data_IF_094091816478
#
_entry.id   IF_094091816478
#
_cell.length_a   1.000
_cell.length_b   1.000
_cell.length_c   1.000
_cell.angle_alpha   90.00
_cell.angle_beta   90.00
_cell.angle_gamma   90.00
#
_symmetry.space_group_name_H-M   'P 1'
#
loop_
_entity.id
_entity.type
_entity.pdbx_description
1 polymer ?
#
# COMPACT_ATOMS: atom_id res chain seq x y z
N UNK A 1 -1.28 10.23 -23.73
CA UNK A 1 -1.22 10.16 -22.11
C UNK A 1 -1.97 8.62 -21.93
N UNK A 2 -1.11 8.59 -20.72
CA UNK A 2 -1.73 6.66 -20.03
C UNK A 2 -1.65 7.43 -18.55
N UNK A 3 -1.94 6.31 -18.39
CA UNK A 3 -2.05 6.04 -16.45
C UNK A 3 -0.32 5.38 -16.07
N UNK A 4 -0.32 6.09 -14.31
CA UNK A 4 0.48 5.61 -13.84
C UNK A 4 0.53 3.95 -13.93
N UNK A 5 -0.20 3.57 -13.87
CA UNK A 5 -0.35 1.72 -14.42
C UNK A 5 0.56 1.48 -15.83
N UNK A 6 0.14 2.28 -16.95
CA UNK A 6 0.83 2.29 -18.06
C UNK A 6 2.27 2.43 -18.14
N UNK A 7 3.09 3.32 -17.33
CA UNK A 7 4.14 3.58 -17.04
C UNK A 7 4.57 2.62 -16.34
N UNK A 8 3.78 2.30 -15.34
CA UNK A 8 4.86 0.86 -14.69
C UNK A 8 4.36 -0.51 -15.45
N UNK A 9 3.76 -0.82 -16.49
CA UNK A 9 3.77 -1.92 -17.20
C UNK A 9 5.12 -1.35 -18.35
N UNK A 10 5.18 -0.54 -19.11
CA UNK A 10 6.31 -0.31 -19.93
C UNK A 10 7.69 -0.41 -19.43
N UNK A 11 7.54 0.14 -17.71
CA UNK A 11 9.12 -0.24 -16.85
C UNK A 11 9.12 -2.23 -16.81
N UNK A 12 8.26 -2.76 -16.35
CA UNK A 12 8.69 -4.38 -16.46
C UNK A 12 8.68 -4.19 -17.65
N UNK A 13 8.38 -4.66 -18.65
CA UNK A 13 8.96 -4.49 -20.01
C UNK A 13 10.20 -4.24 -20.42
N UNK A 14 10.66 -3.01 -19.87
CA UNK A 14 12.19 -2.56 -20.47
C UNK A 14 13.01 -3.72 -19.63
N UNK A 15 12.69 -3.88 -18.17
CA UNK A 15 13.23 -4.66 -16.89
C UNK A 15 13.23 -6.39 -17.70
N UNK A 16 12.56 -6.57 -18.31
CA UNK A 16 12.79 -8.47 -19.23
C UNK A 16 13.38 -7.65 -20.35
N UNK A 17 13.77 -7.09 -21.25
CA UNK A 17 13.85 -7.00 -22.32
C UNK A 17 15.54 -7.59 -22.24
N UNK A 18 16.14 -8.11 -22.62
CA UNK A 18 17.65 -8.85 -22.87
C UNK A 18 18.04 -7.73 -23.50
N UNK A 19 17.65 -7.45 -24.75
CA UNK A 19 18.57 -6.14 -25.63
C UNK A 19 19.23 -4.75 -24.69
N UNK A 20 17.74 -4.64 -24.24
CA UNK A 20 18.35 -3.63 -23.36
C UNK A 20 18.91 -3.57 -22.19
N UNK A 21 18.85 -4.54 -21.30
CA UNK A 21 19.69 -4.87 -20.26
C UNK A 21 21.09 -5.36 -20.60
N UNK A 22 21.42 -6.03 -21.53
CA UNK A 22 22.73 -5.99 -22.21
C UNK A 22 23.05 -4.33 -22.52
N UNK A 23 22.80 -3.74 -23.27
CA UNK A 23 23.27 -2.21 -23.65
C UNK A 23 23.27 -1.22 -22.54
N UNK A 24 22.63 -1.32 -21.44
CA UNK A 24 21.88 -0.57 -20.04
C UNK A 24 22.02 -1.20 -18.87
N UNK A 25 22.53 -0.77 -17.68
CA UNK A 25 22.38 -0.73 -16.64
C UNK A 25 21.19 -0.25 -15.91
N UNK A 26 19.66 -0.98 -16.23
CA UNK A 26 18.87 -0.94 -15.45
C UNK A 26 18.55 -0.85 -14.34
N UNK A 27 17.93 0.76 -13.66
CA UNK A 27 17.37 0.58 -12.00
C UNK A 27 16.22 1.55 -11.97
N UNK A 28 15.34 1.28 -11.39
CA UNK A 28 14.34 2.00 -11.17
C UNK A 28 14.15 2.69 -9.29
N UNK A 29 13.68 3.82 -9.34
CA UNK A 29 13.57 4.58 -8.25
C UNK A 29 11.86 4.47 -8.18
N UNK A 30 10.99 3.84 -8.22
CA UNK A 30 9.77 3.54 -7.76
C UNK A 30 9.73 2.40 -6.83
N UNK A 31 8.55 1.93 -6.70
CA UNK A 31 8.22 0.98 -5.48
C UNK A 31 8.24 -0.42 -6.13
N UNK A 32 7.84 -0.94 -7.23
CA UNK A 32 8.61 -1.83 -7.54
C UNK A 32 9.97 -2.05 -7.19
N UNK A 33 11.01 -1.28 -6.86
CA UNK A 33 12.02 -1.75 -6.73
C UNK A 33 12.35 -2.12 -4.68
N UNK A 34 12.80 -2.91 -4.44
CA UNK A 34 12.42 -3.56 -3.28
C UNK A 34 13.42 -2.72 -2.24
N UNK A 35 14.93 -2.09 -2.64
CA UNK A 35 16.03 -1.21 -2.30
C UNK A 35 14.86 0.15 -1.74
N UNK A 36 13.55 0.21 -2.45
CA UNK A 36 12.41 1.08 -2.07
C UNK A 36 12.02 1.08 -1.10
N UNK A 37 11.15 -0.52 -0.80
CA UNK A 37 10.24 -0.78 -0.20
C UNK A 37 11.20 -1.06 1.24
N UNK A 38 12.02 -1.24 1.24
CA UNK A 38 12.86 -1.94 2.55
C UNK A 38 13.24 -1.03 3.52
N UNK A 39 13.39 0.19 3.46
CA UNK A 39 14.31 1.66 4.48
C UNK A 39 12.97 1.94 4.67
N UNK A 40 11.45 1.58 4.34
CA UNK A 40 9.99 1.92 4.58
C UNK A 40 9.31 1.39 6.24
N UNK A 41 10.37 0.28 6.29
CA UNK A 41 10.08 -0.40 7.71
C UNK A 41 10.49 0.40 8.91
N UNK A 42 11.28 1.25 8.89
CA UNK A 42 12.13 2.35 9.71
C UNK A 42 10.85 3.38 10.00
N UNK A 43 9.49 3.75 9.45
CA UNK A 43 8.56 4.33 9.72
C UNK A 43 7.85 3.92 11.26
N UNK A 44 7.62 2.32 10.35
CA UNK A 44 6.78 1.63 11.73
C UNK A 44 7.77 1.33 13.23
N UNK A 45 9.04 1.41 13.31
CA UNK A 45 9.85 0.64 14.43
C UNK A 45 9.90 2.32 14.93
N UNK A 46 10.05 3.81 14.28
CA UNK A 46 10.10 4.42 14.98
C UNK A 46 8.54 5.51 15.28
N UNK A 47 7.71 4.85 14.64
CA UNK A 47 6.33 4.77 15.29
C UNK A 47 6.13 4.47 16.82
N UNK A 48 6.53 3.29 16.33
CA UNK A 48 6.28 2.25 17.53
C UNK A 48 6.63 2.80 18.72
N UNK A 49 7.99 3.00 18.55
CA UNK A 49 8.90 3.50 19.64
C UNK A 49 8.48 4.99 20.82
N UNK A 50 7.86 5.56 19.53
CA UNK A 50 7.33 7.20 20.15
C UNK A 50 5.87 6.82 20.75
N UNK A 51 5.06 5.85 20.33
CA UNK A 51 3.28 5.87 21.02
C UNK A 51 3.07 4.31 21.54
N UNK A 52 4.20 3.37 21.65
CA UNK A 52 3.65 2.42 22.08
C UNK A 52 3.96 1.60 23.76
N UNK A 53 4.84 2.96 24.22
CA UNK A 53 5.55 2.40 25.53
C UNK A 53 5.67 0.90 25.81
N UNK A 54 5.97 0.12 24.69
CA UNK A 54 6.00 -1.15 24.73
C UNK A 54 5.09 -2.33 24.44
N UNK A 55 3.92 -1.53 24.20
CA UNK A 55 2.86 -2.31 23.85
C UNK A 55 2.63 -3.31 22.44
N UNK A 56 2.33 -3.52 21.54
CA UNK A 56 1.90 -3.87 20.28
C UNK A 56 0.79 -2.64 20.03
N UNK A 57 0.96 -2.31 18.66
CA UNK A 57 0.23 -1.47 18.04
C UNK A 57 -1.04 -1.70 16.90
N UNK A 58 -1.60 -1.00 16.71
CA UNK A 58 -2.61 -0.90 15.09
C UNK A 58 -1.77 -0.02 14.08
N UNK A 59 -1.47 -0.49 13.40
CA UNK A 59 -1.40 0.77 11.89
C UNK A 59 -2.07 1.11 11.39
N UNK A 60 -2.65 2.31 10.94
CA UNK A 60 -3.79 2.67 9.95
C UNK A 60 -2.82 2.98 8.34
N UNK A 61 -2.81 1.93 8.10
CA UNK A 61 -1.91 2.83 6.38
C UNK A 61 -2.79 3.61 5.35
N UNK A 62 -3.06 4.24 4.59
CA UNK A 62 -3.60 4.58 3.30
C UNK A 62 -2.58 4.48 2.32
N UNK A 63 -3.67 3.16 1.05
CA UNK A 63 -2.78 2.23 0.50
C UNK A 63 -3.55 2.30 -1.06
N UNK A 64 -2.16 2.80 -2.02
CA UNK A 64 -2.55 2.47 -3.32
C UNK A 64 -1.98 1.84 -4.00
N UNK A 65 -0.52 1.24 -3.46
CA UNK A 65 0.39 0.56 -4.46
C UNK A 65 0.49 -0.31 -3.44
N UNK A 66 0.56 -0.49 -1.97
CA UNK A 66 0.91 -1.18 -1.14
C UNK A 66 2.51 -1.36 -0.87
N UNK A 67 3.31 -0.27 -1.58
CA UNK A 67 4.57 -0.30 -0.96
C UNK A 67 4.99 -0.23 0.28
N UNK A 68 4.29 1.09 1.13
CA UNK A 68 4.25 0.96 2.52
C UNK A 68 3.76 0.06 3.35
N UNK A 69 2.55 -0.18 3.29
CA UNK A 69 2.07 -1.60 3.67
C UNK A 69 3.06 -3.08 4.05
N UNK A 70 3.89 -3.13 2.42
CA UNK A 70 4.60 -4.06 2.53
C UNK A 70 5.70 -3.82 3.68
N UNK A 71 6.11 -2.62 3.88
CA UNK A 71 7.23 -2.51 4.46
C UNK A 71 7.13 -3.04 6.17
N UNK A 72 5.65 -2.29 6.44
CA UNK A 72 4.92 -2.63 7.65
C UNK A 72 5.27 -4.01 7.65
N UNK A 73 4.83 -4.82 7.05
CA UNK A 73 4.55 -6.34 7.16
C UNK A 73 5.72 -7.28 7.36
N UNK A 74 6.86 -6.26 6.46
CA UNK A 74 8.54 -6.49 7.22
C UNK A 74 8.61 -6.41 8.64
N UNK A 75 8.63 -5.18 8.94
CA UNK A 75 8.90 -4.97 10.29
C UNK A 75 8.14 -5.76 11.21
N UNK A 76 7.32 -6.32 10.78
CA UNK A 76 6.45 -7.13 11.95
C UNK A 76 7.37 -8.44 11.95
N UNK A 77 7.51 -9.25 11.15
CA UNK A 77 8.24 -10.07 10.41
C UNK A 77 9.61 -10.54 10.96
N UNK A 78 9.97 -8.79 11.17
CA UNK A 78 11.37 -8.83 11.75
C UNK A 78 11.16 -8.65 13.35
N UNK A 79 10.41 -8.75 14.13
CA UNK A 79 10.00 -9.02 15.07
C UNK A 79 9.50 -7.53 16.11
N UNK A 80 9.01 -6.78 15.01
CA UNK A 80 8.39 -5.18 15.67
C UNK A 80 6.85 -6.04 15.97
N UNK A 81 6.52 -5.56 17.09
CA UNK A 81 5.42 -5.99 17.78
C UNK A 81 3.99 -4.85 17.73
N UNK A 82 3.52 -5.63 16.56
CA UNK A 82 2.29 -4.78 15.61
C UNK A 82 1.32 -5.39 15.63
N UNK A 83 -0.03 -5.70 16.21
CA UNK A 83 -0.85 -6.38 16.37
C UNK A 83 -1.77 -6.52 14.90
N UNK A 84 -1.88 -5.87 14.21
CA UNK A 84 -2.76 -4.90 12.99
C UNK A 84 -2.19 -4.45 12.51
N UNK A 85 -2.72 -4.71 10.87
CA UNK A 85 -2.77 -3.46 9.74
C UNK A 85 -3.97 -3.18 9.61
N UNK A 86 -4.64 -2.03 9.33
CA UNK A 86 -5.50 -1.03 8.74
C UNK A 86 -5.26 -1.03 7.47
N UNK A 87 -5.69 -1.38 6.09
CA UNK A 87 -5.83 -1.16 4.96
C UNK A 87 -6.12 0.04 4.67
N UNK A 88 -6.15 1.09 4.50
CA UNK A 88 -7.45 2.08 4.06
C UNK A 88 -6.91 2.62 2.36
N UNK A 89 -8.06 2.16 1.79
CA UNK A 89 -7.83 2.59 -0.12
C UNK A 89 -8.93 3.65 -0.02
N UNK A 90 -8.91 4.25 -0.98
CA UNK A 90 -9.49 4.87 -1.75
C UNK A 90 -10.73 4.25 -2.80
N UNK A 91 -11.44 4.85 -3.17
CA UNK A 91 -12.54 4.07 -4.28
C UNK A 91 -11.98 2.97 -5.04
N UNK A 92 -10.66 2.45 -5.60
CA UNK A 92 -10.02 1.46 -5.97
C UNK A 92 -9.19 0.63 -5.20
N UNK A 93 -10.63 -0.13 -4.85
CA UNK A 93 -11.29 -0.99 -3.82
C UNK A 93 -10.76 -2.48 -3.75
N UNK A 94 -9.54 -2.72 -4.47
CA UNK A 94 -9.41 -3.88 -5.57
C UNK A 94 -8.58 -5.21 -4.04
N UNK A 95 -7.98 -4.35 -3.20
CA UNK A 95 -7.50 -5.39 -1.56
C UNK A 95 -8.51 -5.80 -0.84
N UNK A 96 -9.53 -4.64 -0.73
CA UNK A 96 -10.58 -4.98 0.29
C UNK A 96 -11.80 -6.32 -0.33
N UNK A 97 -11.75 -5.70 -1.70
CA UNK A 97 -12.70 -7.06 -2.47
C UNK A 97 -11.77 -8.27 -2.71
N UNK A 98 -10.63 -8.19 -2.57
CA UNK A 98 -9.79 -9.22 -2.28
C UNK A 98 -10.20 -10.45 -1.03
N UNK A 99 -9.67 -9.57 0.07
CA UNK A 99 -10.13 -9.91 1.22
C UNK A 99 -11.15 -10.81 1.53
N UNK A 100 -12.16 -9.92 0.88
CA UNK A 100 -13.97 -10.34 1.03
C UNK A 100 -13.73 -11.86 0.25
N UNK A 101 -13.35 -12.08 -1.07
CA UNK A 101 -13.80 -12.47 -1.78
C UNK A 101 -12.87 -14.11 -1.84
N UNK A 102 -11.25 -13.75 -1.74
CA UNK A 102 -10.57 -14.70 -2.00
C UNK A 102 -9.67 -14.39 -3.64
N UNK A 103 -10.27 -13.84 -4.29
CA UNK A 103 -10.06 -13.64 -5.98
C UNK A 103 -10.35 -12.44 -5.82
N UNK A 104 -8.76 -11.71 -6.96
CA UNK A 104 -8.14 -10.81 -7.20
C UNK A 104 -9.36 -10.34 -8.94
N UNK A 105 -10.08 -9.40 -8.53
CA UNK A 105 -10.61 -9.32 -9.79
C UNK A 105 -10.27 -7.58 -10.55
N UNK A 106 -9.46 -7.42 -11.91
CA UNK A 106 -9.45 -6.33 -12.30
C UNK A 106 -10.19 -5.55 -12.15
N UNK A 107 -10.19 -3.84 -12.14
CA UNK A 107 -11.08 -2.89 -12.13
C UNK A 107 -10.56 -1.44 -12.92
N UNK A 108 -11.58 -1.02 -13.91
CA UNK A 108 -11.18 0.16 -14.53
C UNK A 108 -10.38 1.34 -12.83
N UNK A 109 -9.26 1.96 -13.60
CA UNK A 109 -9.26 3.31 -12.14
C UNK A 109 -10.39 4.34 -12.25
N UNK A 110 -10.23 4.37 -11.21
CA UNK A 110 -11.31 5.39 -10.48
C UNK A 110 -10.48 6.52 -9.93
N UNK A 111 -10.51 7.75 -10.77
CA UNK A 111 -9.62 8.95 -10.59
C UNK A 111 -10.99 9.35 -9.27
N UNK A 112 -10.24 9.51 -8.19
CA UNK A 112 -10.47 10.34 -6.45
C UNK A 112 -9.51 11.22 -6.03
N UNK A 113 -10.04 11.68 -5.65
CA UNK A 113 -9.58 13.35 -4.15
C UNK A 113 -8.21 12.94 -3.86
N UNK A 114 -8.29 11.34 -3.62
CA UNK A 114 -7.02 10.80 -2.74
C UNK A 114 -5.82 10.50 -3.91
N UNK A 115 -5.77 11.46 -5.12
CA UNK A 115 -5.38 10.94 -6.26
C UNK A 115 -3.93 10.23 -6.77
N UNK A 116 -3.09 10.61 -5.26
CA UNK A 116 -1.64 10.08 -5.00
C UNK A 116 -1.92 8.53 -5.13
N UNK A 117 -2.93 7.98 -4.95
CA UNK A 117 -3.21 6.46 -3.92
C UNK A 117 -4.60 5.88 -5.13
N UNK A 118 -4.30 6.33 -6.58
CA UNK A 118 -5.37 5.82 -7.66
C UNK A 118 -4.32 4.89 -8.48
N UNK A 119 -4.90 3.72 -7.91
CA UNK A 119 -3.90 2.80 -8.96
C UNK A 119 -4.85 1.86 -8.92
N UNK A 120 -5.11 1.40 -10.41
CA UNK A 120 -5.99 0.06 -10.35
C UNK A 120 -5.18 -1.39 -10.36
N UNK A 121 -3.97 -1.35 -10.73
CA UNK A 121 -3.44 -3.00 -10.68
C UNK A 121 -2.01 -2.74 -9.79
N UNK A 122 -2.89 -2.72 -8.27
CA UNK A 122 -1.23 -2.00 -7.03
C UNK A 122 -0.17 -3.38 -7.39
N UNK A 123 0.81 -3.28 -7.74
CA UNK A 123 2.27 -3.95 -8.46
C UNK A 123 3.02 -4.55 -6.99
N UNK A 124 2.58 -4.10 -5.99
CA UNK A 124 3.27 -4.70 -4.75
C UNK A 124 2.27 -5.57 -3.94
N UNK A 125 0.95 -5.83 -4.43
CA UNK A 125 -0.06 -6.61 -3.98
C UNK A 125 0.36 -8.29 -4.13
N UNK A 126 0.98 -8.74 -5.12
CA UNK A 126 1.80 -10.03 -5.26
C UNK A 126 2.42 -10.09 -4.18
N UNK A 127 3.46 -9.51 -3.75
CA UNK A 127 4.59 -9.37 -2.39
C UNK A 127 3.83 -9.41 -1.42
N UNK A 128 2.60 -8.84 -0.79
CA UNK A 128 1.67 -9.23 0.63
C UNK A 128 1.26 -10.85 -0.01
N UNK A 129 0.46 -11.08 -1.18
CA UNK A 129 0.45 -12.41 -1.10
C UNK A 129 1.14 -13.63 -1.38
N UNK A 130 2.75 -13.47 -1.70
CA UNK A 130 3.77 -13.94 -1.28
C UNK A 130 4.03 -14.36 0.09
N UNK A 131 4.02 -12.87 0.75
CA UNK A 131 4.92 -13.17 2.08
C UNK A 131 3.87 -14.27 3.31
N UNK A 132 2.56 -14.10 2.82
CA UNK A 132 1.59 -15.05 3.12
C UNK A 132 1.58 -15.87 2.51
N UNK A 133 2.01 -16.71 1.60
CA UNK A 133 1.81 -18.20 0.76
C UNK A 133 -0.02 -18.30 0.21
N UNK A 134 -0.32 -17.02 -0.31
CA UNK A 134 -1.65 -16.72 -0.82
C UNK A 134 -2.38 -17.13 0.06
N UNK A 135 -2.38 -17.40 1.38
CA UNK A 135 -2.80 -17.78 2.61
C UNK A 135 -4.17 -16.60 3.16
N UNK A 136 -5.35 -16.59 2.87
CA UNK A 136 -6.27 -15.69 3.21
C UNK A 136 -6.52 -15.91 4.54
N UNK A 137 -6.27 -16.75 4.86
CA UNK A 137 -7.05 -17.18 6.77
C UNK A 137 -5.60 -16.01 7.05
N UNK A 138 -3.90 -16.40 7.05
CA UNK A 138 -3.60 -15.50 7.71
C UNK A 138 -3.35 -14.47 6.99
N UNK A 139 -3.57 -14.14 6.09
CA UNK A 139 -3.88 -12.73 5.81
C UNK A 139 -4.83 -12.02 6.64
N UNK A 140 -5.69 -12.53 7.22
CA UNK A 140 -7.22 -11.94 7.47
C UNK A 140 -6.42 -11.50 9.44
N UNK A 141 -5.64 -12.63 9.41
CA UNK A 141 -4.92 -12.53 11.32
C UNK A 141 -4.67 -11.18 11.38
N UNK A 142 -3.50 -10.93 10.26
CA UNK A 142 -2.61 -9.44 10.35
C UNK A 142 -3.22 -8.15 9.92
N UNK A 143 -4.47 -8.02 8.67
CA UNK A 143 -4.40 -7.12 7.94
C UNK A 143 -6.28 -7.47 8.05
N UNK A 144 -7.03 -6.18 7.96
CA UNK A 144 -8.09 -5.35 7.66
C UNK A 144 -8.37 -4.53 6.82
N UNK A 145 -9.03 -3.92 5.92
CA UNK A 145 -9.02 -3.16 4.83
C UNK A 145 -10.61 -2.72 4.86
N UNK A 146 -10.35 -1.77 4.25
CA UNK A 146 -11.86 -0.89 4.15
C UNK A 146 -11.56 0.24 3.41
N UNK A 147 -12.58 0.64 1.77
CA UNK A 147 -12.39 1.61 0.62
C UNK A 147 -13.47 2.67 1.21
N UNK A 148 -12.89 3.91 1.14
CA UNK A 148 -13.64 4.67 1.44
C UNK A 148 -13.70 5.90 0.16
N UNK A 149 -15.16 6.27 -0.18
CA UNK A 149 -15.33 7.50 -0.95
C UNK A 149 -14.78 8.64 -1.11
N UNK A 150 -14.95 9.87 -1.81
CA UNK A 150 -14.31 11.06 -1.83
C UNK A 150 -15.30 12.14 -0.95
N UNK A 151 -16.32 11.57 -0.67
CA UNK A 151 -17.47 12.20 0.10
C UNK A 151 -16.97 11.68 1.93
N UNK A 152 -16.72 10.76 1.68
CA UNK A 152 -16.41 10.09 3.42
C UNK A 152 -14.97 11.00 3.59
N UNK A 153 -13.85 11.37 2.32
CA UNK A 153 -13.02 11.64 2.58
C UNK A 153 -12.78 13.43 2.68
N UNK A 154 -13.90 14.32 2.38
CA UNK A 154 -14.13 15.01 2.68
C UNK A 154 -14.74 15.58 3.94
N UNK A 155 -15.63 14.67 4.04
CA UNK A 155 -16.14 14.72 5.68
C UNK A 155 -14.90 14.80 7.25
N UNK A 156 -14.29 13.44 6.85
CA UNK A 156 -12.81 13.55 7.76
C UNK A 156 -12.11 14.45 7.48
N UNK A 157 -11.72 15.32 6.46
CA UNK A 157 -10.56 16.03 6.32
C UNK A 157 -11.68 17.79 7.33
N UNK A 158 -12.77 17.54 7.26
CA UNK A 158 -13.63 18.86 7.68
C UNK A 158 -13.94 18.16 9.43
N UNK A 159 -14.08 17.48 9.71
CA UNK A 159 -14.00 17.04 10.97
C UNK A 159 -12.74 17.19 11.93
N UNK A 160 -11.57 16.73 10.98
CA UNK A 160 -10.16 16.55 11.74
C UNK A 160 -9.70 18.55 11.74
N UNK A 161 -10.40 18.98 10.55
CA UNK A 161 -10.04 20.91 10.61
C UNK A 161 -10.59 21.30 11.84
N UNK A 162 -11.96 20.79 12.26
CA UNK A 162 -13.15 21.09 13.19
C UNK A 162 -12.49 21.32 14.56
N UNK A 163 -11.91 19.26 15.24
CA UNK A 163 -11.82 19.08 15.92
C UNK A 163 -9.72 19.10 16.48
N UNK A 164 -9.46 19.06 15.65
CA UNK A 164 -7.63 19.30 16.19
C UNK A 164 -7.32 20.75 15.58
N UNK A 165 -8.02 21.05 14.55
CA UNK A 165 -7.58 22.63 13.70
C UNK A 165 -6.51 22.00 12.92
N UNK A 166 -6.69 20.37 12.75
CA UNK A 166 -5.40 20.20 11.37
C UNK A 166 -5.98 19.90 10.26
N UNK A 167 -5.13 20.51 8.75
CA UNK A 167 -5.94 19.73 8.04
C UNK A 167 -4.86 18.73 7.37
N UNK A 168 -5.97 17.56 7.09
CA UNK A 168 -4.89 16.10 6.37
C UNK A 168 -5.25 16.60 5.29
N UNK A 169 -4.39 15.75 4.63
CA UNK A 169 -4.25 15.27 2.80
C UNK A 169 -5.15 14.35 2.82
N UNK A 170 -5.96 14.24 1.57
CA UNK A 170 -7.32 13.71 0.84
C UNK A 170 -6.23 11.65 0.78
#
# INVERSE_FOLDING_TARGET
EGSFDDCQRMVKEAFLDDNLREKRSLSSANSINIARLIPQSVYYAWAWKHVSYGDSVVFSVPSGNFGNINAGILAKRMGLPVKKFIVATNANDVFPKYLQSGKIKPQPLKHTLSNAMDVGEPSNLDRILKLYNHDISALHEDLTSWSFSDNETRSSIHNTKDSFNYIIDP
#
